data_IF_690319926816
#
_entry.id   IF_690319926816
#
_cell.length_a   1.000
_cell.length_b   1.000
_cell.length_c   1.000
_cell.angle_alpha   90.00
_cell.angle_beta   90.00
_cell.angle_gamma   90.00
#
_symmetry.space_group_name_H-M   'P 1'
#
loop_
_entity.id
_entity.type
_entity.pdbx_description
1 polymer ?
#
# COMPACT_ATOMS: atom_id res chain seq x y z
N UNK A 1 21.53 1.93 -16.36
CA UNK A 1 19.97 2.29 -15.93
C UNK A 1 19.13 0.89 -15.48
N UNK A 2 18.62 1.02 -14.25
CA UNK A 2 18.21 -0.31 -13.57
C UNK A 2 16.75 -0.54 -14.58
N UNK A 3 16.53 -1.90 -14.86
CA UNK A 3 15.12 -2.26 -15.86
C UNK A 3 13.81 -1.67 -14.94
N UNK A 4 12.93 -1.27 -16.14
CA UNK A 4 11.81 -0.71 -15.00
C UNK A 4 11.47 -1.73 -14.45
N UNK A 5 10.48 -1.42 -13.33
CA UNK A 5 10.06 -2.12 -12.53
C UNK A 5 8.41 -1.75 -12.08
N UNK A 6 7.36 -2.71 -12.71
CA UNK A 6 5.93 -2.28 -11.90
C UNK A 6 5.37 -2.82 -10.78
N UNK A 7 4.37 -2.40 -10.10
CA UNK A 7 3.91 -2.83 -8.77
C UNK A 7 2.29 -2.96 -9.00
N UNK A 8 2.02 -3.72 -8.39
CA UNK A 8 0.43 -3.77 -8.22
C UNK A 8 0.18 -3.45 -6.62
N UNK A 9 -0.50 -2.76 -6.37
CA UNK A 9 -1.04 -2.98 -5.06
C UNK A 9 -1.88 -1.68 -4.40
N UNK A 10 -1.81 -1.58 -3.13
CA UNK A 10 -2.86 -0.42 -2.55
C UNK A 10 -1.62 0.85 -1.40
N UNK A 11 -2.72 1.75 -1.93
CA UNK A 11 -1.59 2.97 -1.05
C UNK A 11 -2.83 3.42 -0.03
N UNK A 12 -2.06 4.03 1.15
CA UNK A 12 -2.74 4.02 2.17
C UNK A 12 -3.59 5.46 2.61
N UNK A 13 -4.54 5.44 2.18
CA UNK A 13 -5.78 6.78 2.73
C UNK A 13 -5.58 7.28 3.85
N UNK A 14 -4.55 8.56 3.18
CA UNK A 14 -4.95 9.45 4.86
C UNK A 14 -6.22 9.76 5.56
N UNK A 15 -6.93 9.96 4.39
CA UNK A 15 -8.50 10.67 5.65
C UNK A 15 -8.89 9.43 6.03
N UNK A 16 -8.94 8.45 4.99
CA UNK A 16 -9.58 6.50 5.24
C UNK A 16 -8.81 6.08 6.64
N UNK A 17 -7.65 6.83 6.59
CA UNK A 17 -7.21 6.00 7.88
C UNK A 17 -7.09 6.98 9.10
N UNK A 18 -6.88 7.89 9.22
CA UNK A 18 -7.97 9.09 9.93
C UNK A 18 -9.12 8.74 10.66
N UNK A 19 -10.18 8.72 9.83
CA UNK A 19 -11.51 7.99 9.86
C UNK A 19 -11.71 6.99 10.60
N UNK A 20 -11.18 5.99 10.44
CA UNK A 20 -10.81 4.44 10.79
C UNK A 20 -10.89 4.90 12.41
N UNK A 21 -9.50 5.29 12.27
CA UNK A 21 -8.80 4.88 13.74
C UNK A 21 -9.27 6.61 14.81
N UNK A 22 -10.40 7.15 14.21
CA UNK A 22 -10.60 8.55 15.09
C UNK A 22 -10.12 9.45 14.85
N UNK A 23 -8.63 10.23 14.82
CA UNK A 23 -8.13 10.95 14.48
C UNK A 23 -8.64 12.04 13.72
N UNK A 24 -7.93 13.49 14.22
CA UNK A 24 -8.17 14.20 13.45
C UNK A 24 -7.69 14.41 12.65
N UNK A 25 -8.06 14.92 11.04
CA UNK A 25 -7.33 15.03 9.85
C UNK A 25 -6.06 16.02 10.42
N UNK A 26 -4.88 15.65 9.56
CA UNK A 26 -3.46 16.57 9.79
C UNK A 26 -3.26 16.81 11.21
N UNK A 27 -3.46 15.81 12.17
CA UNK A 27 -3.38 15.67 13.28
C UNK A 27 -1.97 15.61 13.89
N UNK A 28 -1.07 16.06 14.25
CA UNK A 28 0.40 15.34 14.57
C UNK A 28 0.61 13.72 14.92
N UNK A 29 -0.61 13.23 14.78
CA UNK A 29 -0.72 11.87 15.32
C UNK A 29 -0.94 11.10 13.97
N UNK A 30 -1.15 11.58 12.99
CA UNK A 30 -1.12 11.15 11.63
C UNK A 30 0.48 9.97 11.34
N UNK A 31 1.05 10.41 11.17
CA UNK A 31 2.09 9.79 10.64
C UNK A 31 2.36 8.30 11.96
N UNK A 32 1.42 8.49 12.82
CA UNK A 32 2.13 7.50 13.73
C UNK A 32 0.66 6.33 13.68
N UNK A 33 -0.24 6.82 13.36
CA UNK A 33 -1.63 6.00 13.01
C UNK A 33 -0.96 5.24 11.37
N UNK A 34 -0.21 6.05 10.48
CA UNK A 34 0.15 5.57 9.34
C UNK A 34 1.37 4.29 9.70
N UNK A 35 1.76 4.85 10.63
CA UNK A 35 2.63 3.46 11.25
C UNK A 35 2.44 2.52 11.81
N UNK A 36 1.04 2.53 12.51
CA UNK A 36 0.21 1.84 13.54
C UNK A 36 -0.42 0.88 11.89
N UNK A 37 -1.09 1.06 11.38
CA UNK A 37 -1.80 0.66 9.89
C UNK A 37 -0.35 -0.39 9.36
N UNK A 38 0.61 0.35 9.13
CA UNK A 38 1.63 -0.46 8.52
C UNK A 38 2.22 -2.08 9.67
N UNK A 39 2.15 -1.61 10.68
CA UNK A 39 2.30 -2.80 11.60
C UNK A 39 1.62 -4.02 11.53
N UNK A 40 0.20 -3.27 11.09
CA UNK A 40 -1.02 -4.68 11.06
C UNK A 40 -0.57 -5.28 9.19
N UNK A 41 0.09 -4.71 8.75
CA UNK A 41 -0.05 -5.41 7.34
C UNK A 41 1.25 -5.97 7.82
N UNK A 42 2.26 -5.79 8.55
CA UNK A 42 3.78 -6.27 8.60
C UNK A 42 3.43 -7.87 9.32
N UNK A 43 2.29 -7.96 9.96
CA UNK A 43 1.95 -9.30 11.03
C UNK A 43 1.86 -10.45 10.05
N UNK A 44 1.48 -10.31 9.02
CA UNK A 44 1.09 -11.65 7.68
C UNK A 44 2.66 -11.66 6.91
N UNK A 45 3.70 -11.04 6.98
CA UNK A 45 4.50 -11.07 6.16
C UNK A 45 3.90 -11.12 4.75
N UNK A 46 3.45 -9.44 4.51
CA UNK A 46 3.56 -9.34 2.94
C UNK A 46 4.68 -9.61 2.30
N UNK A 47 5.18 -9.65 1.35
CA UNK A 47 5.84 -10.01 0.45
C UNK A 47 6.17 -9.16 -0.37
N UNK A 48 7.24 -8.01 0.44
CA UNK A 48 7.37 -7.18 -0.24
C UNK A 48 6.44 -5.45 0.27
N UNK A 49 6.69 -4.82 0.92
CA UNK A 49 6.40 -3.56 1.54
C UNK A 49 7.40 -2.52 0.56
N UNK A 50 7.24 -2.53 -0.63
CA UNK A 50 8.02 -1.62 -1.15
C UNK A 50 7.80 -0.76 -1.73
N UNK A 51 8.47 0.55 -0.12
CA UNK A 51 8.38 1.96 -0.74
C UNK A 51 8.69 2.69 -1.56
N UNK A 52 7.91 2.62 -2.59
CA UNK A 52 7.59 3.68 -3.35
C UNK A 52 7.54 5.23 -2.94
N UNK A 53 8.81 5.88 -2.76
CA UNK A 53 8.78 7.09 -2.03
C UNK A 53 8.12 7.56 -3.19
N UNK A 54 6.88 8.33 -3.19
CA UNK A 54 5.84 9.12 -3.41
C UNK A 54 6.56 10.35 -3.20
N UNK A 55 6.17 11.75 -3.34
CA UNK A 55 6.61 13.29 -2.52
C UNK A 55 5.35 12.94 -1.65
N UNK A 56 4.38 12.42 -1.95
CA UNK A 56 3.21 12.53 -0.72
C UNK A 56 3.27 11.03 0.29
N UNK A 57 4.52 10.33 0.08
CA UNK A 57 4.74 9.33 1.27
C UNK A 57 4.03 8.39 1.49
N UNK A 58 3.17 7.70 0.04
CA UNK A 58 1.89 6.36 0.23
C UNK A 58 3.05 5.56 -0.07
N UNK A 59 2.47 4.27 0.55
CA UNK A 59 3.09 2.69 0.70
C UNK A 59 2.10 2.00 0.42
N UNK A 60 2.49 0.78 -0.75
CA UNK A 60 2.58 -0.37 -0.41
C UNK A 60 2.35 -0.92 -1.34
N UNK A 61 2.81 -2.63 -1.52
CA UNK A 61 2.82 -3.47 -3.16
C UNK A 61 1.92 -4.94 -2.33
N UNK A 62 1.16 -5.70 -3.56
CA UNK A 62 1.17 -7.03 -3.32
C UNK A 62 1.29 -7.65 -4.25
N UNK A 63 2.01 -7.06 -5.69
CA UNK A 63 2.66 -7.81 -6.75
C UNK A 63 3.61 -6.98 -7.36
N UNK A 64 4.86 -6.93 -8.28
CA UNK A 64 5.29 -6.66 -9.37
C UNK A 64 5.75 -7.66 -9.77
N UNK A 65 6.27 -6.87 -11.48
CA UNK A 65 6.63 -7.26 -12.50
C UNK A 65 7.52 -6.50 -13.15
N UNK A 66 8.80 -7.39 -14.34
CA UNK A 66 8.83 -5.85 -15.10
C UNK A 66 8.05 -5.57 -16.43
N UNK A 67 6.64 -6.33 -16.45
CA UNK A 67 5.93 -6.40 -17.68
C UNK A 67 4.74 -5.66 -16.98
N UNK A 68 3.88 -3.90 -17.22
CA UNK A 68 2.80 -3.49 -16.88
C UNK A 68 2.04 -3.92 -17.39
N UNK A 69 1.37 -4.88 -18.68
CA UNK A 69 0.27 -5.68 -18.96
C UNK A 69 -0.07 -7.39 -18.21
N UNK A 70 1.22 -7.72 -18.28
CA UNK A 70 1.07 -8.81 -17.09
C UNK A 70 0.41 -8.33 -15.79
N UNK A 71 1.02 -7.50 -15.61
CA UNK A 71 0.32 -7.37 -13.47
C UNK A 71 -0.85 -6.89 -13.62
N UNK A 72 -1.51 -6.11 -14.76
CA UNK A 72 -3.04 -5.69 -15.44
C UNK A 72 -3.85 -6.94 -15.27
N UNK A 73 -3.47 -8.37 -15.97
CA UNK A 73 -4.38 -9.86 -16.33
C UNK A 73 -4.01 -10.60 -15.61
N UNK A 74 -3.25 -10.25 -14.44
CA UNK A 74 -2.72 -11.25 -13.19
C UNK A 74 -3.79 -10.80 -12.01
N UNK A 75 -4.49 -11.91 -12.07
CA UNK A 75 -5.59 -12.17 -10.80
C UNK A 75 -5.14 -11.92 -9.03
N UNK A 76 -5.21 -11.02 -8.69
CA UNK A 76 -5.11 -10.59 -7.38
C UNK A 76 -5.75 -11.69 -6.58
N UNK A 77 -4.22 -12.41 -5.55
CA UNK A 77 -4.50 -13.58 -4.76
C UNK A 77 -5.01 -13.02 -4.26
N UNK A 78 -5.70 -14.35 -3.16
CA UNK A 78 -6.18 -14.12 -2.05
C UNK A 78 -6.03 -13.57 -1.00
N UNK A 79 -6.38 -12.07 0.12
CA UNK A 79 -6.01 -11.18 0.89
C UNK A 79 -6.21 -12.01 2.08
N UNK A 80 -4.85 -12.08 3.20
CA UNK A 80 -4.94 -12.26 4.20
C UNK A 80 -6.13 -11.68 4.93
N UNK A 81 -6.37 -12.31 6.48
CA UNK A 81 -7.11 -11.66 7.31
C UNK A 81 -6.26 -10.06 7.76
N UNK A 82 -5.30 -10.43 8.28
CA UNK A 82 -4.78 -8.59 8.59
C UNK A 82 -4.93 -7.72 6.92
N UNK A 83 -4.47 -8.14 5.66
CA UNK A 83 -4.81 -7.55 4.88
C UNK A 83 -6.37 -6.52 4.56
N UNK A 84 -7.77 -8.17 5.48
CA UNK A 84 -8.93 -7.62 5.07
C UNK A 84 -9.37 -6.46 6.33
N UNK A 85 -8.53 -6.94 7.12
CA UNK A 85 -9.15 -5.59 8.20
C UNK A 85 -8.68 -4.49 8.11
N UNK A 86 -7.88 -3.94 7.01
CA UNK A 86 -7.25 -2.68 6.90
C UNK A 86 -7.68 -2.31 5.57
N UNK A 87 -8.37 -3.08 4.54
CA UNK A 87 -9.02 -2.75 3.10
C UNK A 87 -9.60 -1.86 3.39
N UNK A 88 -10.31 -1.45 4.57
CA UNK A 88 -11.13 -0.05 4.34
C UNK A 88 -10.52 1.59 4.35
N UNK A 89 -9.08 1.49 4.90
CA UNK A 89 -8.25 2.38 5.08
C UNK A 89 -6.92 2.77 3.71
N UNK A 90 -7.60 1.76 2.56
CA UNK A 90 -6.77 1.52 1.49
C UNK A 90 -7.28 2.04 -0.08
N UNK A 91 -6.78 2.69 -0.86
CA UNK A 91 -7.02 2.92 -2.08
C UNK A 91 -6.20 2.09 -3.13
N UNK A 92 -7.19 2.09 -4.11
CA UNK A 92 -6.42 1.13 -5.39
C UNK A 92 -7.03 -0.55 -4.94
N UNK A 93 -6.87 -1.83 -5.75
CA UNK A 93 -5.34 -1.99 -6.07
C UNK A 93 -5.26 -0.93 -7.23
N UNK A 94 -4.28 -0.56 -7.77
CA UNK A 94 -3.50 0.32 -8.81
C UNK A 94 -1.94 -0.11 -9.10
N UNK A 95 -1.60 0.30 -10.25
CA UNK A 95 -0.32 -0.29 -10.98
C UNK A 95 0.71 1.06 -11.18
N UNK A 96 1.90 0.92 -10.50
CA UNK A 96 2.82 2.26 -10.61
C UNK A 96 4.08 1.58 -10.91
N UNK A 97 4.97 2.52 -11.39
CA UNK A 97 6.34 2.25 -11.98
C UNK A 97 7.28 2.43 -10.77
N UNK A 98 8.01 1.39 -10.42
CA UNK A 98 8.77 1.23 -9.03
C UNK A 98 9.91 2.81 -9.19
N UNK A 99 9.89 3.95 -8.22
CA UNK A 99 11.13 4.84 -8.62
C UNK A 99 12.10 3.70 -7.58
N UNK A 100 13.31 4.13 -8.46
CA UNK A 100 14.56 3.35 -8.68
C UNK A 100 15.56 3.62 -7.01
#
# INVERSE_FOLDING_TARGET
>A
MLPRQYIKGFAISRPKNAEFLEIEPDSPMEESAIHETIRWLDRDAFMFIACAIKPDGTRRVLDKDHDEDMLKGRPSKPFSPSLNAVLPVLDGPDIWERSA
#
